data_IF_006938249605
#
_entry.id   IF_006938249605
#
_cell.length_a   1.000
_cell.length_b   1.000
_cell.length_c   1.000
_cell.angle_alpha   90.00
_cell.angle_beta   90.00
_cell.angle_gamma   90.00
#
_symmetry.space_group_name_H-M   'P 1'
#
loop_
_entity.id
_entity.type
_entity.pdbx_description
1 polymer ?
#
# COMPACT_ATOMS: atom_id res chain seq x y z
N UNK A 1 11.36 13.97 12.85
CA UNK A 1 10.80 12.79 11.90
C UNK A 1 11.62 11.91 11.62
N UNK A 2 11.35 10.86 11.55
CA UNK A 2 12.25 9.63 10.97
C UNK A 2 12.36 9.57 9.23
N UNK A 3 13.63 9.80 9.29
CA UNK A 3 13.84 9.33 7.57
C UNK A 3 13.47 8.29 7.43
N UNK A 4 12.80 8.60 5.71
CA UNK A 4 12.21 7.05 5.15
C UNK A 4 13.05 7.09 4.02
N UNK A 5 13.63 6.12 3.37
CA UNK A 5 14.59 5.76 2.73
C UNK A 5 13.25 5.07 1.48
N UNK A 6 13.84 6.08 0.57
CA UNK A 6 13.47 5.25 -0.75
C UNK A 6 14.23 5.15 -1.69
N UNK A 7 14.28 3.86 -2.92
CA UNK A 7 14.76 3.64 -4.23
C UNK A 7 13.60 3.62 -5.40
N UNK A 8 14.05 5.04 -5.83
CA UNK A 8 13.05 5.22 -7.21
C UNK A 8 13.76 5.25 -8.29
N UNK A 9 13.11 4.12 -9.19
CA UNK A 9 14.00 4.02 -10.23
C UNK A 9 13.28 4.57 -11.39
N UNK A 10 14.06 4.13 -13.03
CA UNK A 10 13.65 4.39 -14.16
C UNK A 10 14.65 4.19 -14.86
N UNK A 11 14.91 4.17 -16.05
CA UNK A 11 15.48 3.50 -17.29
C UNK A 11 16.44 4.95 -17.74
N UNK A 12 17.77 4.24 -18.12
CA UNK A 12 18.99 5.02 -18.62
C UNK A 12 18.40 5.04 -20.49
N UNK A 13 19.26 5.67 -20.69
CA UNK A 13 19.47 6.21 -22.47
C UNK A 13 19.33 4.58 -23.57
N UNK A 14 19.55 3.81 -22.91
CA UNK A 14 19.70 2.38 -23.42
C UNK A 14 18.09 1.83 -23.17
N UNK A 15 17.40 2.35 -22.39
CA UNK A 15 16.29 1.24 -21.87
C UNK A 15 16.34 0.52 -20.57
N UNK A 16 17.71 0.59 -20.60
CA UNK A 16 18.34 -0.32 -19.32
C UNK A 16 17.68 -0.05 -17.77
N UNK A 17 16.92 -0.78 -16.52
CA UNK A 17 16.27 -0.32 -15.92
C UNK A 17 17.54 0.33 -14.89
N UNK A 18 17.50 1.38 -14.25
CA UNK A 18 18.52 2.10 -13.37
C UNK A 18 17.85 2.94 -11.65
N UNK A 19 18.56 3.24 -10.86
CA UNK A 19 18.24 4.14 -9.84
C UNK A 19 18.45 5.36 -10.32
N UNK A 20 17.17 6.11 -9.78
CA UNK A 20 16.95 7.53 -10.33
C UNK A 20 17.50 8.41 -8.80
N UNK A 21 17.05 7.65 -7.62
CA UNK A 21 16.70 8.48 -6.65
C UNK A 21 17.12 7.34 -5.79
N UNK A 22 18.26 7.69 -4.82
CA UNK A 22 18.36 6.55 -3.30
C UNK A 22 18.99 7.31 -2.14
N UNK A 23 18.12 7.22 -1.08
CA UNK A 23 18.36 8.05 0.24
C UNK A 23 16.76 8.38 0.60
N UNK A 24 16.68 9.02 1.96
CA UNK A 24 15.67 9.90 2.60
C UNK A 24 14.91 10.47 1.72
N UNK A 25 14.04 10.44 1.91
CA UNK A 25 13.04 11.86 0.82
C UNK A 25 13.07 12.97 1.00
N UNK A 26 13.17 13.62 0.73
CA UNK A 26 13.56 14.86 1.30
C UNK A 26 11.78 15.82 1.42
N UNK A 27 11.10 15.06 1.06
CA UNK A 27 9.47 15.57 1.70
C UNK A 27 9.15 15.32 3.19
N UNK A 28 9.23 15.87 4.04
CA UNK A 28 9.37 15.50 5.76
C UNK A 28 8.58 16.77 6.20
N UNK A 29 7.32 16.25 6.47
CA UNK A 29 6.37 17.40 7.26
C UNK A 29 6.12 17.42 8.65
N UNK A 30 6.82 17.81 9.61
CA UNK A 30 6.55 17.77 10.86
C UNK A 30 4.74 18.69 11.03
N UNK A 31 3.64 18.03 12.17
CA UNK A 31 2.96 18.66 12.22
C UNK A 31 3.18 19.73 13.30
N UNK A 32 2.19 20.58 13.16
CA UNK A 32 1.99 21.88 14.05
C UNK A 32 1.70 21.52 15.41
N UNK A 33 0.78 20.14 15.83
CA UNK A 33 0.50 20.13 16.78
C UNK A 33 1.28 19.55 18.14
N UNK A 34 3.14 19.52 17.52
CA UNK A 34 4.09 19.01 18.46
C UNK A 34 5.06 18.33 17.72
N UNK A 35 6.25 17.82 18.41
CA UNK A 35 7.27 17.14 18.10
C UNK A 35 7.21 16.02 17.60
N UNK A 36 7.47 15.04 16.94
CA UNK A 36 7.34 13.23 16.15
C UNK A 36 5.76 13.19 16.02
N UNK A 37 5.18 13.89 15.51
CA UNK A 37 4.50 14.15 14.55
C UNK A 37 3.99 14.53 13.77
N UNK A 38 3.57 13.76 12.27
CA UNK A 38 3.49 13.78 10.78
C UNK A 38 3.70 13.34 9.86
N UNK A 39 3.51 13.50 8.23
CA UNK A 39 4.37 12.60 7.33
C UNK A 39 5.46 12.76 6.30
N UNK A 40 5.70 11.82 5.57
CA UNK A 40 6.61 12.17 4.65
C UNK A 40 6.47 11.76 3.21
N UNK A 41 6.27 12.87 2.16
CA UNK A 41 5.56 12.12 0.67
C UNK A 41 7.15 11.49 0.39
N UNK A 42 6.19 10.38 -0.51
CA UNK A 42 7.42 9.63 -0.84
C UNK A 42 7.12 9.14 -2.14
N UNK A 43 5.62 9.29 -3.14
CA UNK A 43 5.74 9.91 -4.59
C UNK A 43 3.88 9.96 -4.98
N UNK A 44 3.97 11.18 -5.89
CA UNK A 44 2.65 11.60 -6.18
C UNK A 44 2.51 11.37 -7.61
N UNK A 45 1.35 10.77 -7.95
CA UNK A 45 1.04 10.84 -9.40
C UNK A 45 0.01 11.29 -9.77
N UNK A 46 -0.42 12.14 -11.10
CA UNK A 46 -1.68 13.10 -10.92
C UNK A 46 -2.59 12.79 -12.08
N UNK A 47 -2.55 11.51 -12.82
CA UNK A 47 -3.29 11.20 -13.68
C UNK A 47 -2.70 9.09 -13.95
N UNK A 48 -3.80 8.56 -14.08
CA UNK A 48 -3.86 7.00 -13.86
C UNK A 48 -4.50 6.93 -15.66
N UNK A 49 -3.32 6.07 -16.58
CA UNK A 49 -2.21 5.29 -16.73
C UNK A 49 -1.44 6.58 -15.90
N UNK A 50 -0.36 6.03 -14.87
CA UNK A 50 0.21 7.11 -14.05
C UNK A 50 1.91 7.13 -15.59
N UNK A 51 2.62 8.27 -15.79
CA UNK A 51 3.71 8.56 -16.88
C UNK A 51 4.49 7.99 -16.42
N UNK A 52 4.88 6.83 -16.56
CA UNK A 52 6.49 6.05 -16.49
C UNK A 52 7.83 7.31 -16.97
N UNK A 53 7.35 7.42 -17.41
CA UNK A 53 8.35 8.49 -18.52
C UNK A 53 8.46 9.98 -17.81
N UNK A 54 9.56 10.41 -17.80
CA UNK A 54 10.03 11.27 -16.49
C UNK A 54 11.28 11.94 -15.70
N UNK A 55 11.79 12.44 -15.33
CA UNK A 55 13.14 12.83 -15.07
C UNK A 55 12.87 13.47 -14.02
N UNK A 56 11.88 13.88 -13.14
CA UNK A 56 11.27 15.00 -12.17
C UNK A 56 11.28 13.66 -11.07
N UNK A 57 11.51 14.18 -9.86
CA UNK A 57 11.04 13.84 -8.68
C UNK A 57 9.87 13.66 -7.94
N UNK A 58 8.40 13.49 -8.60
CA UNK A 58 6.92 13.97 -8.33
C UNK A 58 7.07 13.93 -6.59
N UNK A 59 7.71 13.33 -6.36
CA UNK A 59 7.60 13.64 -4.34
C UNK A 59 7.03 15.20 -4.51
N UNK A 60 7.75 15.44 -5.02
CA UNK A 60 7.98 17.37 -5.23
C UNK A 60 6.69 17.74 -5.05
N UNK A 61 5.39 17.63 -6.06
CA UNK A 61 4.36 17.82 -6.12
C UNK A 61 3.70 18.61 -5.47
N UNK A 62 3.08 19.60 -5.52
CA UNK A 62 2.82 20.26 -4.44
C UNK A 62 1.35 19.84 -4.03
N UNK A 63 1.50 20.07 -2.47
CA UNK A 63 0.66 19.14 -1.32
C UNK A 63 -0.89 19.49 -1.76
N UNK A 64 -1.55 18.28 -2.42
CA UNK A 64 -2.75 18.12 -2.15
C UNK A 64 -3.49 17.03 -1.26
N UNK A 65 -4.01 17.69 -0.77
CA UNK A 65 -4.86 16.60 0.04
C UNK A 65 -6.49 16.16 -0.22
N UNK A 66 -6.80 14.91 -0.31
CA UNK A 66 -6.20 13.69 0.14
C UNK A 66 -5.36 13.20 -0.71
N UNK A 67 -5.77 13.54 -2.21
CA UNK A 67 -4.46 12.97 -3.41
C UNK A 67 -5.18 14.01 -4.45
N UNK A 68 -4.10 13.87 -5.73
CA UNK A 68 -4.75 14.59 -6.98
C UNK A 68 -5.77 13.60 -7.33
N UNK A 69 -7.31 14.24 -7.90
CA UNK A 69 -8.00 13.78 -8.39
C UNK A 69 -8.05 12.73 -9.37
N UNK A 70 -7.15 12.88 -10.60
CA UNK A 70 -6.42 11.88 -11.73
C UNK A 70 -5.75 10.47 -11.15
N UNK A 71 -5.49 10.89 -9.87
CA UNK A 71 -3.89 9.68 -9.54
C UNK A 71 -4.39 9.35 -8.04
N UNK A 72 -3.23 9.78 -7.31
CA UNK A 72 -2.85 9.37 -5.83
C UNK A 72 -1.61 10.40 -5.12
N UNK A 73 -1.16 9.59 -3.94
CA UNK A 73 -0.56 9.66 -3.06
C UNK A 73 -0.03 8.63 -2.46
N UNK A 74 1.53 8.44 -2.23
CA UNK A 74 1.78 7.41 -1.26
C UNK A 74 3.06 8.33 -0.24
N UNK A 75 2.69 7.97 1.04
CA UNK A 75 2.99 8.91 2.37
C UNK A 75 3.44 7.83 3.23
N UNK A 76 4.15 7.96 4.27
CA UNK A 76 4.30 7.69 5.55
C UNK A 76 3.81 8.69 6.65
N UNK A 77 2.89 8.17 7.61
CA UNK A 77 2.40 8.65 8.61
C UNK A 77 3.26 8.96 9.98
N UNK A 78 4.20 9.04 10.36
CA UNK A 78 4.37 9.48 11.89
C UNK A 78 3.13 9.96 13.21
N UNK A 79 2.98 8.72 13.60
CA UNK A 79 1.93 8.90 15.17
C UNK A 79 2.38 8.79 16.33
N UNK A 80 2.36 9.63 16.93
CA UNK A 80 2.85 9.57 18.41
C UNK A 80 1.52 9.02 19.60
N UNK A 81 2.47 7.73 20.25
CA UNK A 81 1.41 6.82 21.17
C UNK A 81 1.10 7.73 22.08
N UNK A 82 -0.11 7.70 22.79
CA UNK A 82 -0.70 8.20 24.16
C UNK A 82 0.26 7.73 25.29
N UNK A 83 0.70 8.51 25.86
CA UNK A 83 1.45 8.34 27.47
C UNK A 83 0.28 7.58 28.02
N UNK A 84 0.70 6.95 29.27
CA UNK A 84 0.03 6.39 30.11
C UNK A 84 -0.71 7.54 31.62
N UNK A 85 0.19 8.54 31.91
CA UNK A 85 -0.13 9.56 32.48
C UNK A 85 -0.90 10.91 31.81
N UNK A 86 -1.43 10.42 30.25
CA UNK A 86 -1.99 11.14 29.62
C UNK A 86 -3.47 11.68 30.29
N UNK A 87 -3.56 13.06 30.11
CA UNK A 87 -5.33 13.69 31.08
C UNK A 87 -5.32 14.61 29.79
N UNK A 88 -6.90 14.02 29.62
CA UNK A 88 -7.75 15.10 28.35
C UNK A 88 -8.27 16.34 28.92
N UNK A 89 -8.13 16.59 30.11
CA UNK A 89 -8.48 17.86 30.93
C UNK A 89 -7.28 18.95 30.55
N UNK A 90 -6.18 18.76 30.53
CA UNK A 90 -5.12 19.39 30.38
C UNK A 90 -4.59 19.55 28.81
N UNK A 91 -5.04 18.77 27.61
CA UNK A 91 -4.88 18.84 26.42
C UNK A 91 -4.95 20.22 25.83
N UNK A 92 -3.83 21.03 25.08
CA UNK A 92 -4.26 22.14 24.85
C UNK A 92 -4.47 21.39 22.91
N UNK A 93 -4.81 20.20 22.37
CA UNK A 93 -4.60 20.15 21.04
C UNK A 93 -6.29 19.04 21.25
N UNK A 94 -7.01 19.38 22.29
CA UNK A 94 -8.02 18.36 22.01
C UNK A 94 -9.01 19.63 21.24
N UNK A 95 -9.66 18.57 20.48
CA UNK A 95 -10.85 19.03 19.65
C UNK A 95 -11.84 18.27 19.81
N UNK A 96 -13.31 18.84 20.33
CA UNK A 96 -14.15 18.22 20.58
C UNK A 96 -14.63 17.77 19.63
N UNK A 97 -15.62 16.64 18.90
CA UNK A 97 -16.67 16.03 17.92
C UNK A 97 -17.45 17.42 17.78
N UNK A 98 -17.72 17.43 16.31
CA UNK A 98 -19.14 18.26 16.17
C UNK A 98 -19.65 18.00 14.65
N UNK A 99 -20.41 18.84 14.32
CA UNK A 99 -21.29 18.44 12.84
C UNK A 99 -20.26 18.08 11.71
N UNK A 100 -20.49 17.35 10.47
CA UNK A 100 -19.56 17.29 9.37
C UNK A 100 -19.58 18.33 8.84
N UNK A 101 -17.88 18.52 8.38
CA UNK A 101 -17.64 20.27 7.61
C UNK A 101 -16.82 19.37 6.69
N UNK A 102 -16.81 19.74 5.15
CA UNK A 102 -16.06 19.94 4.05
C UNK A 102 -14.77 20.76 4.42
N UNK A 103 -13.62 20.55 4.19
CA UNK A 103 -12.23 21.05 4.29
C UNK A 103 -12.44 21.17 2.73
N UNK A 104 -11.47 22.28 3.01
CA UNK A 104 -10.89 22.53 1.56
C UNK A 104 -9.48 21.94 1.16
N UNK A 105 -9.20 21.59 -0.39
CA UNK A 105 -10.52 22.04 -1.46
C UNK A 105 -11.79 21.23 -1.53
N UNK A 106 -12.34 20.62 -1.08
CA UNK A 106 -13.82 19.77 -1.35
C UNK A 106 -14.04 18.81 -0.96
N UNK A 107 -13.04 17.43 -1.15
CA UNK A 107 -12.81 16.31 -1.16
C UNK A 107 -12.72 15.71 0.44
N UNK A 108 -12.61 16.46 1.07
CA UNK A 108 -12.13 15.92 2.74
C UNK A 108 -13.39 16.40 3.43
N UNK A 109 -13.83 15.46 4.53
CA UNK A 109 -14.87 15.71 5.25
C UNK A 109 -14.38 15.52 6.64
N UNK A 110 -14.79 15.99 7.97
CA UNK A 110 -14.34 16.07 9.04
C UNK A 110 -15.02 16.38 10.61
N UNK A 111 -15.28 15.23 11.38
CA UNK A 111 -16.55 15.81 12.42
C UNK A 111 -15.68 15.84 13.95
N UNK A 112 -14.36 16.34 13.74
CA UNK A 112 -13.66 16.51 14.93
C UNK A 112 -13.13 15.66 15.81
N UNK A 113 -12.79 15.06 17.10
CA UNK A 113 -12.62 14.54 18.29
C UNK A 113 -11.41 13.79 18.23
N UNK A 114 -10.46 14.63 17.97
CA UNK A 114 -9.01 14.74 17.99
C UNK A 114 -7.99 15.52 19.18
N UNK A 115 -6.89 15.05 18.87
CA UNK A 115 -6.48 15.47 20.30
C UNK A 115 -4.79 14.94 19.48
N UNK A 116 -3.68 15.06 20.02
CA UNK A 116 -2.30 14.88 19.90
C UNK A 116 -1.78 13.63 19.24
N UNK A 117 -2.27 12.90 19.66
CA UNK A 117 -2.20 11.20 19.96
C UNK A 117 -3.32 10.65 19.04
N UNK A 118 -4.07 11.53 18.51
CA UNK A 118 -5.44 11.05 17.36
C UNK A 118 -5.83 11.68 16.14
N UNK A 119 -5.69 11.10 15.12
CA UNK A 119 -6.26 11.98 13.86
C UNK A 119 -8.06 12.10 14.27
N UNK A 120 -8.44 13.12 13.73
CA UNK A 120 -9.71 13.59 13.65
C UNK A 120 -10.11 12.32 12.77
N UNK A 121 -11.45 12.41 13.49
CA UNK A 121 -12.89 11.36 12.67
C UNK A 121 -13.15 12.39 11.26
N UNK A 122 -12.61 11.73 10.01
CA UNK A 122 -12.97 12.29 8.40
C UNK A 122 -13.00 11.16 7.49
N UNK A 123 -13.47 11.60 6.39
CA UNK A 123 -13.28 11.16 5.40
C UNK A 123 -12.86 11.30 4.38
N UNK A 124 -12.69 10.81 3.11
CA UNK A 124 -11.81 11.43 2.21
C UNK A 124 -12.31 10.64 0.53
N UNK A 125 -12.63 11.48 -0.48
CA UNK A 125 -13.06 10.89 -2.01
C UNK A 125 -11.58 9.93 -2.50
N UNK A 126 -11.10 8.87 -1.33
CA UNK A 126 -10.21 8.06 -1.57
C UNK A 126 -10.51 6.26 -1.47
N UNK A 127 -9.70 5.84 -2.29
CA UNK A 127 -9.35 4.30 -1.87
C UNK A 127 -7.74 4.31 -1.10
N UNK A 128 -7.87 3.85 0.14
CA UNK A 128 -6.53 3.88 0.68
C UNK A 128 -5.96 2.07 1.22
N UNK A 129 -5.01 2.29 0.73
CA UNK A 129 -3.71 0.85 1.25
C UNK A 129 -3.01 1.43 2.34
N UNK A 130 -3.70 1.12 3.59
CA UNK A 130 -2.63 1.33 4.61
C UNK A 130 -2.22 0.18 5.37
N UNK A 131 -1.16 0.47 6.09
CA UNK A 131 -0.20 -0.83 6.19
C UNK A 131 0.18 -0.47 7.27
N UNK A 132 0.75 -0.92 8.48
CA UNK A 132 1.66 -0.19 9.83
C UNK A 132 2.67 -1.04 9.17
N UNK A 133 4.20 -0.09 9.34
CA UNK A 133 5.46 -0.44 9.01
C UNK A 133 6.15 -0.84 10.71
N UNK A 134 5.91 0.36 11.67
CA UNK A 134 6.05 -0.16 13.08
C UNK A 134 5.12 0.66 13.84
N UNK A 135 5.03 -0.07 15.05
CA UNK A 135 4.42 0.15 15.95
C UNK A 135 3.05 -0.16 15.90
N UNK A 136 2.27 -0.08 16.76
CA UNK A 136 0.80 -0.28 17.22
C UNK A 136 -0.57 0.64 16.21
N UNK A 137 -1.50 0.42 15.92
CA UNK A 137 -2.53 1.56 15.71
C UNK A 137 -3.97 1.42 15.65
N UNK A 138 -4.81 2.28 16.46
CA UNK A 138 -6.20 1.45 16.10
C UNK A 138 -7.12 2.37 15.04
N UNK A 139 -7.58 1.81 14.15
CA UNK A 139 -8.60 2.21 13.61
C UNK A 139 -10.22 2.37 13.80
N UNK A 140 -10.21 3.69 14.49
CA UNK A 140 -11.66 3.79 14.73
C UNK A 140 -12.75 4.04 13.93
N UNK A 141 -14.07 3.35 14.29
CA UNK A 141 -15.18 3.31 13.18
C UNK A 141 -16.38 4.02 13.97
N UNK A 142 -17.90 4.09 13.36
CA UNK A 142 -18.45 4.41 14.29
C UNK A 142 -19.27 3.25 14.52
N UNK A 143 -18.88 2.00 14.27
CA UNK A 143 -19.73 1.23 14.69
C UNK A 143 -18.71 -0.03 15.85
N UNK A 144 -17.16 0.35 15.52
CA UNK A 144 -16.34 0.10 16.38
C UNK A 144 -14.89 0.27 16.39
N UNK A 145 -14.26 -0.25 17.50
CA UNK A 145 -12.54 0.10 17.25
C UNK A 145 -12.13 -1.55 16.76
N UNK A 146 -10.98 -1.41 16.19
CA UNK A 146 -10.53 -2.36 15.59
C UNK A 146 -8.61 -2.29 15.54
N UNK A 147 -7.99 -2.84 16.62
CA UNK A 147 -6.33 -3.37 16.35
C UNK A 147 -5.71 -3.64 15.20
N UNK A 148 -4.73 -3.18 14.98
CA UNK A 148 -4.18 -3.73 13.86
C UNK A 148 -2.72 -3.58 13.93
N UNK A 149 -1.95 -4.63 13.79
CA UNK A 149 -0.42 -4.38 13.94
C UNK A 149 0.47 -4.81 12.55
N UNK A 150 1.90 -4.87 12.48
CA UNK A 150 2.75 -5.14 11.66
C UNK A 150 1.99 -6.14 10.39
N UNK A 151 1.96 -6.20 9.51
CA UNK A 151 1.50 -6.84 8.77
C UNK A 151 -0.08 -6.89 8.37
N UNK A 152 -0.42 -6.47 9.40
CA UNK A 152 -2.20 -6.08 8.67
C UNK A 152 -2.36 -4.82 7.52
N UNK A 153 -3.31 -5.20 6.46
CA UNK A 153 -3.42 -4.26 5.94
C UNK A 153 -5.07 -3.63 5.92
N UNK A 154 -5.20 -2.30 6.41
CA UNK A 154 -6.43 -1.71 6.14
C UNK A 154 -6.67 -1.33 4.60
N UNK A 155 -7.70 -1.52 4.29
CA UNK A 155 -8.35 -1.25 2.93
C UNK A 155 -9.82 -0.55 2.95
N UNK A 156 -9.24 1.00 3.10
CA UNK A 156 -10.56 2.25 3.36
C UNK A 156 -11.48 2.63 1.93
N UNK A 157 -12.22 2.50 1.95
CA UNK A 157 -12.82 2.67 0.72
C UNK A 157 -13.66 3.55 1.38
N UNK A 158 -13.39 4.98 1.59
CA UNK A 158 -13.85 5.80 1.70
C UNK A 158 -14.40 6.22 2.97
N UNK A 159 -14.72 5.47 3.88
CA UNK A 159 -15.17 5.40 5.38
C UNK A 159 -14.76 6.74 5.91
N UNK A 160 -15.76 7.14 7.00
CA UNK A 160 -15.52 7.91 7.83
C UNK A 160 -14.51 6.64 8.73
N UNK A 161 -13.43 7.47 9.49
CA UNK A 161 -12.45 6.91 9.77
C UNK A 161 -11.70 8.25 10.57
N UNK A 162 -11.01 7.36 11.72
CA UNK A 162 -9.87 7.87 13.30
C UNK A 162 -8.89 7.11 13.24
N UNK A 163 -7.40 7.21 12.88
CA UNK A 163 -6.67 6.95 13.57
C UNK A 163 -5.94 7.04 14.84
N UNK A 164 -5.73 6.39 15.59
CA UNK A 164 -5.60 6.58 17.16
C UNK A 164 -4.60 6.01 17.63
N UNK A 165 -3.78 6.43 18.58
CA UNK A 165 -2.72 5.61 19.16
C UNK A 165 -2.89 5.42 20.63
N UNK A 166 -3.73 4.01 21.15
CA UNK A 166 -4.25 4.05 22.45
C UNK A 166 -2.88 3.88 23.21
N UNK A 167 -2.17 3.10 23.15
CA UNK A 167 -0.74 2.74 24.16
C UNK A 167 0.13 3.49 23.63
N UNK A 168 1.27 3.97 24.71
CA UNK A 168 2.20 4.28 24.48
C UNK A 168 3.55 3.82 23.81
N UNK A 169 4.12 4.31 22.96
CA UNK A 169 4.95 4.26 21.76
C UNK A 169 4.24 4.67 20.28
N UNK A 170 5.06 5.54 19.52
CA UNK A 170 4.59 5.78 17.95
C UNK A 170 4.41 4.23 17.01
N UNK A 171 3.91 5.12 16.53
CA UNK A 171 3.36 4.37 14.78
C UNK A 171 4.05 4.87 13.50
N UNK A 172 5.07 4.17 12.41
CA UNK A 172 4.54 4.69 11.35
C UNK A 172 3.73 3.80 10.44
N UNK A 173 2.78 4.27 9.76
CA UNK A 173 1.98 3.83 8.90
C UNK A 173 1.90 4.71 7.30
N UNK A 174 2.03 3.39 6.37
CA UNK A 174 2.29 3.37 4.78
C UNK A 174 0.85 4.06 4.59
N UNK A 175 0.58 4.61 3.36
CA UNK A 175 -0.65 5.53 3.01
C UNK A 175 -0.37 5.38 1.77
N UNK A 176 -0.99 4.77 0.65
CA UNK A 176 -1.07 4.47 -0.54
C UNK A 176 -2.61 5.22 -0.60
N UNK A 177 -2.80 6.33 -1.16
CA UNK A 177 -4.18 6.92 -1.19
C UNK A 177 -4.43 7.25 -2.38
N UNK A 178 -5.57 6.52 -3.17
CA UNK A 178 -5.73 6.66 -4.56
C UNK A 178 -7.42 7.38 -4.80
N UNK A 179 -7.57 8.87 -5.52
CA UNK A 179 -8.32 9.28 -6.08
C UNK A 179 -9.85 8.52 -6.43
N UNK A 180 -10.90 8.56 -5.84
CA UNK A 180 -12.12 7.70 -5.77
C UNK A 180 -13.57 8.61 -5.58
N UNK A 181 -14.49 8.63 -6.51
CA UNK A 181 -15.54 9.12 -6.55
C UNK A 181 -16.62 8.87 -5.58
N UNK A 182 -17.24 9.61 -4.68
CA UNK A 182 -18.64 9.50 -4.18
C UNK A 182 -19.83 9.78 -5.06
N UNK A 183 -20.73 9.23 -5.73
CA UNK A 183 -21.59 9.37 -6.45
C UNK A 183 -22.54 10.10 -5.97
N UNK A 184 -23.01 10.07 -4.27
CA UNK A 184 -23.93 10.14 -3.64
C UNK A 184 -23.74 11.64 -2.75
N UNK A 185 -22.69 12.69 -3.39
CA UNK A 185 -22.13 13.55 -2.55
C UNK A 185 -21.54 13.20 -1.53
N UNK A 186 -21.57 14.20 -1.01
CA UNK A 186 -20.76 14.40 0.76
C UNK A 186 -21.29 12.52 1.62
N UNK A 187 -21.99 11.70 1.00
CA UNK A 187 -22.36 10.84 1.73
C UNK A 187 -21.39 9.92 1.88
N UNK A 188 -21.20 9.53 0.08
CA UNK A 188 -19.87 8.85 0.08
C UNK A 188 -20.51 6.82 0.39
N UNK A 189 -21.58 6.46 0.12
CA UNK A 189 -21.62 4.88 0.28
C UNK A 189 -21.47 4.11 -0.63
N UNK A 190 -20.80 3.13 0.18
CA UNK A 190 -20.50 1.76 -0.73
C UNK A 190 -21.67 1.51 -1.81
N UNK A 191 -21.03 0.85 -3.12
CA UNK A 191 -22.06 0.92 -4.00
C UNK A 191 -22.10 -0.75 -4.77
N UNK A 192 -23.22 -1.29 -4.53
CA UNK A 192 -23.63 -2.62 -5.11
C UNK A 192 -23.55 -3.59 -4.19
N UNK A 193 -23.58 -4.70 -4.42
CA UNK A 193 -24.03 -5.75 -3.48
C UNK A 193 -22.82 -7.20 -3.11
N UNK A 194 -21.77 -6.49 -4.11
CA UNK A 194 -20.56 -7.85 -4.06
C UNK A 194 -20.39 -8.03 -2.78
N UNK A 195 -20.64 -9.47 -2.89
CA UNK A 195 -20.30 -10.66 -1.44
C UNK A 195 -19.17 -10.36 -1.20
N UNK A 196 -18.71 -9.73 0.04
CA UNK A 196 -17.62 -10.08 0.68
C UNK A 196 -16.51 -11.14 0.89
N UNK A 197 -15.74 -11.49 0.39
CA UNK A 197 -15.07 -12.69 0.10
C UNK A 197 -14.35 -12.79 1.30
N UNK A 198 -13.80 -13.94 2.33
CA UNK A 198 -13.15 -14.18 2.91
C UNK A 198 -12.66 -15.75 2.99
N UNK A 199 -11.39 -15.63 3.49
CA UNK A 199 -10.93 -16.80 3.74
C UNK A 199 -11.11 -17.87 4.44
N UNK A 200 -11.41 -18.91 3.84
CA UNK A 200 -11.75 -20.38 4.37
C UNK A 200 -11.75 -20.73 6.00
N UNK A 201 -12.59 -21.42 6.70
CA UNK A 201 -11.67 -21.97 7.93
C UNK A 201 -10.07 -22.50 8.04
N UNK A 202 -10.29 -23.06 7.14
CA UNK A 202 -9.08 -24.35 6.52
C UNK A 202 -8.13 -23.51 6.09
N UNK A 203 -7.95 -21.93 5.16
CA UNK A 203 -7.35 -21.36 4.88
C UNK A 203 -5.58 -21.72 4.89
N UNK A 204 -5.21 -22.44 3.78
CA UNK A 204 -3.65 -22.65 4.22
C UNK A 204 -2.52 -21.88 3.66
N UNK A 205 -1.90 -21.58 3.81
CA UNK A 205 -0.24 -20.60 3.10
C UNK A 205 0.93 -21.77 2.99
N UNK A 206 1.28 -21.68 2.14
CA UNK A 206 2.42 -22.11 2.16
C UNK A 206 3.46 -22.41 3.83
N UNK A 207 4.17 -23.51 4.06
CA UNK A 207 4.50 -22.92 5.50
C UNK A 207 5.89 -21.94 5.00
N UNK A 208 6.20 -21.07 6.57
CA UNK A 208 7.11 -20.12 6.59
C UNK A 208 6.56 -18.57 6.32
N UNK A 209 5.04 -18.69 5.54
CA UNK A 209 4.50 -17.96 5.06
C UNK A 209 3.61 -17.19 6.09
N UNK A 210 3.10 -15.81 6.54
CA UNK A 210 2.54 -15.39 7.36
C UNK A 210 1.18 -14.84 6.95
N UNK A 211 -0.02 -15.95 6.74
CA UNK A 211 -0.85 -14.99 6.10
C UNK A 211 -1.61 -13.90 6.67
N UNK A 212 -1.79 -12.76 5.74
CA UNK A 212 -1.73 -11.21 5.77
C UNK A 212 -3.72 -10.96 6.09
N UNK A 213 -3.84 -10.25 7.35
CA UNK A 213 -4.90 -9.71 7.84
C UNK A 213 -5.29 -8.60 6.61
N UNK A 214 -6.37 -8.66 6.49
CA UNK A 214 -7.08 -7.79 5.58
C UNK A 214 -8.12 -7.42 6.18
N UNK A 215 -8.17 -6.05 6.34
CA UNK A 215 -9.27 -5.04 7.15
C UNK A 215 -9.76 -4.12 6.29
N UNK A 216 -11.36 -4.12 5.91
CA UNK A 216 -12.06 -3.12 4.98
C UNK A 216 -13.35 -3.03 5.94
N UNK A 217 -13.21 -1.02 5.81
CA UNK A 217 -13.99 0.05 5.91
C UNK A 217 -14.50 0.33 4.92
N UNK A 218 -15.88 1.04 5.35
CA UNK A 218 -16.41 1.94 4.28
C UNK A 218 -18.15 2.43 4.98
N UNK A 219 -18.57 2.97 4.33
CA UNK A 219 -20.11 3.80 4.82
C UNK A 219 -21.14 2.67 4.26
N UNK A 220 -21.97 2.09 4.81
CA UNK A 220 -23.17 1.56 4.40
C UNK A 220 -24.14 2.37 4.65
N UNK A 221 -23.86 3.25 5.97
CA UNK A 221 -25.48 4.31 6.13
C UNK A 221 -24.77 5.69 6.33
N UNK A 222 -25.52 6.65 6.02
CA UNK A 222 -24.99 8.10 5.66
C UNK A 222 -24.36 8.40 7.61
N UNK A 223 -23.41 8.94 7.29
CA UNK A 223 -22.76 9.22 8.63
C UNK A 223 -22.44 8.06 9.70
N UNK A 224 -22.30 7.09 8.85
CA UNK A 224 -21.96 5.82 10.03
C UNK A 224 -21.24 4.53 9.41
N UNK A 225 -19.84 5.12 9.16
CA UNK A 225 -18.49 3.70 8.82
C UNK A 225 -18.80 2.55 9.28
N UNK A 226 -18.48 1.87 8.72
CA UNK A 226 -18.93 -0.24 9.46
C UNK A 226 -17.55 -0.53 8.99
N UNK A 227 -17.21 -1.68 9.94
CA UNK A 227 -15.97 -3.15 9.60
C UNK A 227 -16.96 -3.21 8.31
N UNK A 228 -16.81 -3.32 7.53
CA UNK A 228 -17.12 -4.16 6.10
C UNK A 228 -16.72 -6.17 6.02
N UNK A 229 -15.35 -6.34 6.65
CA UNK A 229 -15.26 -7.52 6.67
C UNK A 229 -13.20 -7.67 7.38
N UNK A 230 -12.94 -8.10 7.85
CA UNK A 230 -12.05 -8.44 8.87
C UNK A 230 -11.52 -9.89 9.01
N UNK A 231 -10.44 -10.08 8.30
CA UNK A 231 -9.91 -11.39 8.23
C UNK A 231 -8.77 -11.47 7.26
N UNK A 232 -7.88 -13.01 6.96
CA UNK A 232 -7.29 -13.38 6.20
C UNK A 232 -7.72 -13.06 4.81
N UNK A 233 -7.09 -12.55 3.73
CA UNK A 233 -7.90 -12.99 2.59
C UNK A 233 -7.34 -14.02 1.43
N UNK A 234 -8.64 -14.04 1.24
CA UNK A 234 -8.76 -15.79 0.26
C UNK A 234 -7.83 -15.58 -0.79
N UNK A 235 -7.38 -14.74 -1.20
CA UNK A 235 -7.07 -14.99 -2.97
C UNK A 235 -5.57 -15.01 -2.89
N UNK A 236 -5.05 -16.53 -2.53
CA UNK A 236 -3.14 -16.39 -2.31
C UNK A 236 -2.88 -17.34 -3.62
N UNK A 237 -1.83 -17.15 -4.61
CA UNK A 237 -1.39 -17.68 -5.46
C UNK A 237 0.10 -18.40 -4.85
N UNK A 238 0.57 -19.01 -5.32
CA UNK A 238 1.84 -20.19 -5.18
C UNK A 238 2.69 -20.33 -5.97
N UNK A 239 3.85 -20.71 -6.12
CA UNK A 239 4.79 -20.95 -7.24
C UNK A 239 5.69 -22.20 -6.87
N UNK A 240 5.05 -23.32 -7.42
CA UNK A 240 5.69 -24.68 -7.40
C UNK A 240 7.21 -25.08 -7.48
N UNK A 241 7.40 -24.49 -8.27
CA UNK A 241 9.34 -23.71 -8.83
C UNK A 241 9.95 -23.24 -7.36
N UNK A 242 9.45 -22.06 -6.63
CA UNK A 242 9.65 -21.92 -5.25
C UNK A 242 8.83 -22.13 -4.05
N UNK A 243 8.97 -23.02 -3.68
CA UNK A 243 8.38 -23.28 -2.52
C UNK A 243 8.72 -22.51 -1.32
N UNK A 244 7.36 -22.06 -0.64
CA UNK A 244 7.06 -20.76 0.10
C UNK A 244 7.43 -19.77 -0.40
N UNK A 245 7.12 -19.40 -1.94
CA UNK A 245 6.39 -18.21 -2.34
C UNK A 245 4.76 -18.38 -2.62
N UNK A 246 4.76 -17.14 -1.95
CA UNK A 246 3.23 -17.04 -1.48
C UNK A 246 2.88 -15.29 -1.83
N UNK A 247 2.17 -14.86 -2.84
CA UNK A 247 1.98 -14.13 -3.30
C UNK A 247 -0.15 -13.57 -2.98
N UNK A 248 -0.61 -12.74 -2.01
CA UNK A 248 -1.59 -12.60 -0.92
C UNK A 248 -2.22 -11.80 -1.41
N UNK A 249 -3.15 -11.38 -2.81
CA UNK A 249 -4.03 -10.01 -3.17
C UNK A 249 -5.00 -9.47 -2.36
N UNK A 250 -5.00 -8.01 -1.74
CA UNK A 250 -5.91 -7.52 -0.87
C UNK A 250 -6.85 -6.68 -1.28
N UNK A 251 -6.54 -6.45 -2.44
CA UNK A 251 -7.82 -5.29 -3.04
C UNK A 251 -6.65 -5.13 -4.78
N UNK A 252 -8.61 -4.35 -5.42
CA UNK A 252 -7.97 -4.12 -6.59
C UNK A 252 -9.12 -2.80 -6.89
N UNK A 253 -8.49 -1.66 -7.61
CA UNK A 253 -9.45 -0.88 -8.21
C UNK A 253 -9.28 -0.83 -9.19
N UNK A 254 -10.57 -0.93 -10.35
CA UNK A 254 -10.69 -1.05 -11.56
C UNK A 254 -10.94 0.35 -12.37
N UNK A 255 -10.61 1.48 -11.63
CA UNK A 255 -10.30 2.59 -12.43
C UNK A 255 -9.81 3.35 -11.28
N UNK A 256 -9.78 4.78 -11.78
CA UNK A 256 -8.88 6.24 -11.00
C UNK A 256 -9.86 7.16 -11.91
N UNK A 257 -10.65 8.13 -11.21
CA UNK A 257 -11.11 7.89 -9.68
C UNK A 257 -11.86 6.62 -9.05
N UNK A 258 -11.35 5.46 -8.27
CA UNK A 258 -11.78 4.47 -7.87
C UNK A 258 -13.28 4.47 -7.51
N UNK A 259 -14.32 3.23 -7.59
CA UNK A 259 -15.37 3.30 -7.10
C UNK A 259 -15.48 3.15 -5.91
N UNK A 260 -16.54 3.40 -4.66
CA UNK A 260 -16.78 3.02 -3.21
C UNK A 260 -17.51 1.75 -3.52
N UNK A 261 -17.00 0.54 -3.49
CA UNK A 261 -17.36 -0.86 -3.50
C UNK A 261 -17.23 -2.02 -2.17
N UNK A 262 -18.07 -2.75 -2.30
CA UNK A 262 -18.08 -3.43 -1.43
C UNK A 262 -16.87 -4.66 -1.37
N UNK A 263 -16.85 -5.16 -2.54
CA UNK A 263 -15.23 -6.29 -2.39
C UNK A 263 -14.78 -6.00 -4.04
N UNK A 264 -13.53 -6.46 -4.38
CA UNK A 264 -13.22 -6.40 -5.59
C UNK A 264 -12.12 -7.84 -5.76
N UNK A 265 -12.06 -8.66 -4.83
CA UNK A 265 -11.10 -9.84 -5.14
C UNK A 265 -11.92 -10.78 -6.12
N UNK A 266 -13.18 -10.84 -6.88
CA UNK A 266 -14.27 -11.47 -7.54
C UNK A 266 -13.54 -10.97 -9.03
N UNK A 267 -12.53 -9.97 -9.06
CA UNK A 267 -11.99 -9.62 -10.65
C UNK A 267 -11.24 -10.32 -11.01
N UNK A 268 -10.58 -10.50 -12.39
CA UNK A 268 -9.31 -11.60 -12.59
C UNK A 268 -8.27 -11.32 -11.82
N UNK A 269 -7.89 -12.42 -11.60
CA UNK A 269 -5.91 -12.15 -11.16
C UNK A 269 -4.95 -12.31 -12.24
N UNK A 270 -4.27 -10.99 -11.84
CA UNK A 270 -3.29 -10.21 -12.74
C UNK A 270 -2.21 -9.52 -11.64
N UNK A 271 -0.80 -9.86 -11.96
CA UNK A 271 0.35 -8.67 -11.68
C UNK A 271 0.18 -7.46 -11.99
N UNK A 272 -0.17 -7.27 -13.35
CA UNK A 272 -0.80 -6.19 -14.05
C UNK A 272 -1.80 -5.60 -13.11
N UNK A 273 -2.06 -4.22 -12.96
CA UNK A 273 -3.71 -3.60 -12.72
C UNK A 273 -4.74 -3.59 -13.87
N UNK A 274 -5.79 -3.58 -13.84
CA UNK A 274 -6.92 -2.93 -15.01
C UNK A 274 -6.69 -1.81 -15.16
N UNK A 275 -7.17 -1.68 -16.33
CA UNK A 275 -6.25 -0.36 -16.85
C UNK A 275 -7.47 0.59 -16.06
N UNK A 276 -6.70 1.76 -15.71
CA UNK A 276 -6.36 2.73 -14.84
C UNK A 276 -6.61 2.71 -13.41
N UNK A 277 -6.45 1.20 -13.07
CA UNK A 277 -6.73 0.77 -11.67
C UNK A 277 -5.62 0.18 -11.03
N UNK A 278 -5.82 -0.29 -9.77
CA UNK A 278 -4.62 -0.82 -8.91
C UNK A 278 -4.78 -2.42 -8.36
N UNK A 279 -3.43 -2.43 -7.49
CA UNK A 279 -3.56 -4.03 -7.00
C UNK A 279 -2.63 -4.07 -6.35
N UNK A 280 -3.36 -3.78 -4.75
CA UNK A 280 -2.68 -4.58 -3.54
C UNK A 280 -2.61 -5.52 -3.13
N UNK A 281 -1.26 -5.92 -2.86
CA UNK A 281 -0.91 -7.66 -2.55
C UNK A 281 0.59 -7.41 -1.29
N UNK A 282 0.76 -8.77 -0.69
CA UNK A 282 1.58 -9.11 -0.20
C UNK A 282 2.08 -10.14 -0.47
N UNK A 283 3.67 -9.94 -0.95
CA UNK A 283 4.52 -11.76 -1.36
C UNK A 283 5.63 -11.73 -0.23
N UNK A 284 5.39 -12.77 -0.16
CA UNK A 284 6.77 -14.05 0.87
C UNK A 284 7.44 -14.89 -0.47
N UNK A 285 8.89 -14.14 -0.30
CA UNK A 285 10.06 -14.73 -0.99
C UNK A 285 10.60 -15.83 -0.21
N UNK A 286 10.76 -16.93 -0.85
CA UNK A 286 11.57 -18.03 0.00
C UNK A 286 13.40 -17.34 -0.39
N UNK A 287 14.25 -18.27 0.45
CA UNK A 287 15.33 -17.77 -0.08
C UNK A 287 15.90 -18.26 -0.99
N UNK A 288 16.78 -17.67 -1.67
CA UNK A 288 17.06 -18.16 -2.74
C UNK A 288 17.88 -19.37 -3.12
N UNK A 289 18.44 -19.86 -2.65
CA UNK A 289 19.38 -20.97 -1.82
C UNK A 289 18.67 -21.77 -1.85
N UNK A 290 16.98 -21.72 -1.62
CA UNK A 290 16.70 -23.11 -1.79
C UNK A 290 15.77 -23.55 -2.90
N UNK A 291 15.62 -23.22 -3.92
CA UNK A 291 15.29 -23.10 -5.47
C UNK A 291 16.08 -22.95 -6.73
N UNK A 292 17.04 -22.00 -6.68
CA UNK A 292 18.11 -21.45 -7.62
C UNK A 292 18.58 -22.76 -8.19
N UNK A 293 18.93 -22.90 -9.19
CA UNK A 293 19.36 -23.54 -10.25
C UNK A 293 18.39 -25.06 -10.16
N UNK A 294 17.13 -24.52 -10.22
CA UNK A 294 16.20 -26.12 -9.87
C UNK A 294 15.30 -25.23 -11.52
N UNK A 295 15.17 -23.91 -11.43
CA UNK A 295 14.12 -23.18 -11.91
C UNK A 295 14.57 -23.04 -13.65
N UNK A 296 14.12 -22.89 -14.78
CA UNK A 296 14.26 -22.86 -16.00
C UNK A 296 13.22 -21.52 -16.52
N UNK A 297 13.42 -21.77 -18.01
CA UNK A 297 12.07 -20.97 -18.63
C UNK A 297 10.69 -21.55 -18.83
N UNK A 298 10.82 -22.71 -18.11
CA UNK A 298 9.43 -23.54 -18.28
C UNK A 298 8.76 -23.14 -17.18
N UNK A 299 9.43 -23.00 -16.02
CA UNK A 299 8.92 -22.87 -14.28
C UNK A 299 8.97 -21.40 -14.39
N UNK A 300 9.47 -20.69 -15.14
CA UNK A 300 9.20 -19.47 -15.22
C UNK A 300 7.70 -18.74 -16.08
N UNK A 301 7.91 -18.91 -17.21
CA UNK A 301 6.40 -19.05 -17.88
C UNK A 301 5.73 -19.25 -17.38
N UNK A 302 5.35 -21.06 -16.47
CA UNK A 302 4.38 -21.09 -16.08
C UNK A 302 3.74 -20.07 -14.72
N UNK A 303 4.86 -19.67 -13.95
CA UNK A 303 4.34 -18.54 -12.81
C UNK A 303 3.78 -17.49 -13.50
N UNK A 304 4.27 -17.07 -14.43
CA UNK A 304 3.68 -15.75 -14.81
C UNK A 304 2.21 -15.99 -15.41
N UNK A 305 2.07 -17.02 -16.37
CA UNK A 305 0.88 -17.61 -16.69
C UNK A 305 -0.04 -17.65 -15.49
N UNK A 306 0.22 -18.37 -14.40
CA UNK A 306 -0.70 -18.69 -13.55
C UNK A 306 -0.82 -17.48 -12.38
N UNK A 307 -0.34 -16.19 -12.83
CA UNK A 307 -0.42 -15.05 -11.90
C UNK A 307 -0.92 -14.24 -13.10
N UNK A 308 -1.75 -14.91 -14.41
CA UNK A 308 -2.25 -13.61 -15.28
C UNK A 308 -1.89 -12.42 -15.95
N UNK A 309 -0.32 -12.89 -15.98
CA UNK A 309 0.33 -11.77 -16.79
C UNK A 309 1.48 -12.47 -17.61
N UNK A 310 1.66 -13.21 -18.38
CA UNK A 310 2.43 -14.12 -18.97
C UNK A 310 3.76 -13.14 -19.61
N UNK A 311 3.22 -12.01 -20.11
CA UNK A 311 3.59 -11.04 -20.92
C UNK A 311 4.59 -10.21 -20.04
N UNK A 312 4.58 -10.42 -18.74
CA UNK A 312 5.31 -9.32 -17.92
C UNK A 312 6.55 -10.39 -17.93
N UNK A 313 7.19 -11.41 -17.72
CA UNK A 313 8.57 -11.88 -17.95
C UNK A 313 9.19 -11.77 -18.44
N UNK A 314 10.38 -10.68 -18.79
CA UNK A 314 11.29 -10.51 -19.38
C UNK A 314 12.84 -11.81 -19.02
N UNK A 315 12.31 -13.39 -18.68
CA UNK A 315 13.32 -14.25 -19.07
C UNK A 315 13.95 -14.62 -20.16
N UNK A 316 15.21 -14.32 -20.20
CA UNK A 316 16.09 -15.21 -20.93
C UNK A 316 17.37 -15.37 -20.35
N UNK A 317 18.38 -16.55 -20.71
CA UNK A 317 19.18 -17.47 -20.22
C UNK A 317 20.33 -15.95 -19.79
N UNK A 318 20.67 -15.16 -20.11
CA UNK A 318 21.12 -14.19 -19.88
C UNK A 318 20.99 -13.25 -18.69
N UNK A 319 19.26 -13.41 -18.41
CA UNK A 319 18.73 -12.34 -17.25
C UNK A 319 19.72 -12.51 -16.12
N UNK A 320 19.94 -11.79 -15.29
CA UNK A 320 20.17 -11.46 -14.24
C UNK A 320 19.84 -12.23 -12.89
N UNK A 321 18.22 -12.33 -13.05
CA UNK A 321 17.56 -13.35 -12.41
C UNK A 321 16.24 -14.04 -13.23
N UNK A 322 16.22 -14.97 -13.18
CA UNK A 322 15.34 -15.61 -13.84
C UNK A 322 13.91 -15.18 -13.87
N UNK A 323 13.50 -14.22 -12.64
CA UNK A 323 12.43 -13.87 -12.42
C UNK A 323 12.43 -12.30 -12.91
N UNK A 324 13.11 -12.06 -13.81
CA UNK A 324 12.89 -10.81 -13.94
C UNK A 324 11.73 -10.16 -15.24
N UNK A 325 11.38 -9.36 -14.78
CA UNK A 325 9.96 -8.91 -15.13
C UNK A 325 10.16 -7.23 -15.59
N UNK A 326 9.08 -7.01 -16.43
CA UNK A 326 8.59 -5.47 -16.88
C UNK A 326 7.53 -5.53 -17.48
N UNK A 327 6.62 -4.26 -16.82
CA UNK A 327 5.50 -4.48 -17.36
C UNK A 327 4.96 -2.48 -17.13
N UNK A 328 4.03 -1.82 -17.46
CA UNK A 328 3.74 -0.42 -17.77
C UNK A 328 2.82 0.34 -16.65
N UNK A 329 3.42 -0.32 -15.60
CA UNK A 329 2.68 0.18 -14.03
C UNK A 329 4.01 0.99 -13.21
N UNK A 330 3.61 1.78 -12.54
CA UNK A 330 3.77 2.17 -11.23
C UNK A 330 3.66 1.69 -9.75
N UNK A 331 4.95 0.93 -9.27
CA UNK A 331 4.58 0.26 -8.29
C UNK A 331 5.54 0.69 -7.14
N UNK A 332 4.67 0.38 -5.89
CA UNK A 332 5.10 0.95 -4.88
C UNK A 332 5.30 -0.35 -4.04
N UNK A 333 6.71 -0.33 -3.82
CA UNK A 333 7.30 -1.79 -2.62
C UNK A 333 7.96 -1.49 -1.60
N UNK A 334 7.44 -2.06 -0.04
CA UNK A 334 8.20 -1.57 1.01
C UNK A 334 8.60 -3.06 1.27
N UNK A 335 9.69 -3.34 2.03
CA UNK A 335 9.97 -4.55 2.90
C UNK A 335 9.32 -4.43 4.19
N UNK A 336 8.25 -5.34 4.17
CA UNK A 336 7.68 -5.26 5.71
C UNK A 336 8.25 -6.77 6.65
N UNK A 337 8.73 -7.40 5.94
CA UNK A 337 9.72 -8.59 6.98
C UNK A 337 11.15 -9.00 6.24
N UNK A 338 12.62 -9.16 6.91
CA UNK A 338 13.38 -9.53 6.64
C UNK A 338 14.31 -8.41 5.57
N UNK A 339 14.75 -8.67 4.52
CA UNK A 339 15.72 -8.18 3.70
C UNK A 339 15.36 -8.20 2.09
N UNK A 340 15.34 -7.74 1.28
CA UNK A 340 15.10 -7.63 -0.05
C UNK A 340 16.29 -7.47 -1.15
N UNK A 341 16.74 -8.20 -2.37
CA UNK A 341 17.55 -7.33 -3.41
C UNK A 341 16.02 -7.27 -4.43
N UNK A 342 16.40 -5.54 -4.97
CA UNK A 342 15.84 -5.03 -6.08
C UNK A 342 16.99 -5.39 -7.21
N UNK A 343 16.77 -6.17 -7.85
CA UNK A 343 17.51 -6.27 -8.88
C UNK A 343 17.15 -5.84 -10.35
N UNK A 344 18.10 -4.96 -10.87
CA UNK A 344 17.82 -4.20 -11.88
C UNK A 344 19.20 -4.41 -13.01
N UNK A 345 18.68 -4.43 -14.68
CA UNK A 345 19.82 -3.76 -15.29
C UNK A 345 21.06 -3.67 -15.21
N UNK A 346 21.49 -2.68 -14.90
CA UNK A 346 22.46 -1.93 -14.36
C UNK A 346 23.43 -2.63 -13.00
N UNK A 347 22.07 -2.39 -12.19
CA UNK A 347 22.40 -3.01 -10.33
C UNK A 347 21.80 -3.38 -9.84
N UNK A 348 22.06 -3.98 -8.76
CA UNK A 348 21.26 -4.62 -7.59
C UNK A 348 21.08 -3.71 -6.41
N UNK A 349 20.11 -3.21 -5.65
CA UNK A 349 19.68 -2.24 -4.13
C UNK A 349 19.50 -3.31 -3.05
N UNK A 350 20.07 -3.73 -1.77
CA UNK A 350 19.74 -4.10 -0.83
C UNK A 350 18.73 -3.15 -0.20
N UNK A 351 17.27 -3.65 0.26
CA UNK A 351 16.31 -3.03 0.79
C UNK A 351 16.10 -3.62 2.28
N UNK A 352 16.04 -2.94 3.30
CA UNK A 352 15.57 -3.59 4.80
C UNK A 352 14.12 -3.29 4.83
N UNK A 353 13.40 -3.76 5.98
CA UNK A 353 12.77 -3.48 6.33
C UNK A 353 12.17 -2.09 7.29
N UNK A 354 10.75 -2.07 6.30
CA UNK A 354 10.70 -0.30 6.49
C UNK A 354 10.94 0.56 5.02
N UNK A 355 12.21 -0.12 4.15
CA UNK A 355 12.65 0.58 3.32
C UNK A 355 11.73 0.62 1.97
N UNK A 356 11.90 1.42 0.95
CA UNK A 356 10.68 1.63 0.23
C UNK A 356 11.61 1.39 -1.17
N UNK A 357 10.88 0.43 -2.07
CA UNK A 357 11.36 1.24 -3.77
C UNK A 357 9.67 1.64 -4.65
N UNK A 358 9.89 2.72 -5.57
CA UNK A 358 9.35 2.99 -6.37
C UNK A 358 9.75 2.75 -7.71
N UNK A 359 9.10 1.89 -8.38
CA UNK A 359 9.33 1.39 -9.55
C UNK A 359 8.25 1.78 -11.03
N UNK A 360 9.10 2.43 -11.84
CA UNK A 360 8.63 3.50 -12.55
C UNK A 360 8.27 2.88 -13.80
N UNK A 361 8.26 1.44 -14.22
CA UNK A 361 7.96 0.65 -15.56
C UNK A 361 9.62 -0.16 -15.53
N UNK A 362 10.42 -0.20 -14.60
CA UNK A 362 11.76 -0.26 -14.89
C UNK A 362 11.89 -2.24 -15.09
N UNK A 363 12.67 -2.70 -15.57
CA UNK A 363 12.89 -3.92 -15.55
C UNK A 363 13.36 -4.24 -13.78
N UNK A 364 13.23 -5.23 -13.85
CA UNK A 364 13.38 -5.34 -12.08
C UNK A 364 13.18 -7.06 -11.90
N UNK A 365 13.82 -7.56 -10.72
CA UNK A 365 13.03 -8.91 -10.11
C UNK A 365 13.47 -8.46 -8.71
N UNK A 366 12.83 -9.66 -7.92
CA UNK A 366 13.09 -9.41 -6.53
C UNK A 366 13.81 -10.72 -6.12
N UNK A 367 14.79 -10.44 -4.98
CA UNK A 367 16.02 -11.48 -5.05
C UNK A 367 16.15 -11.67 -3.28
N UNK A 368 15.71 -13.11 -2.61
CA UNK A 368 16.01 -13.11 -1.14
C UNK A 368 16.95 -14.08 -1.07
N UNK A 369 18.43 -13.05 -1.30
CA UNK A 369 19.48 -13.66 -0.50
C UNK A 369 20.15 -14.07 0.94
N UNK A 370 18.89 -14.30 1.44
CA UNK A 370 18.84 -14.87 2.56
C UNK A 370 18.65 -15.72 3.06
N UNK A 371 19.04 -15.79 4.75
CA UNK A 371 18.55 -17.60 4.97
C UNK A 371 17.07 -17.86 5.28
N UNK A 372 16.53 -16.52 4.58
CA UNK A 372 14.77 -16.86 6.28
C UNK A 372 13.91 -16.23 4.75
N UNK A 373 12.52 -16.50 4.89
CA UNK A 373 11.90 -16.02 4.44
C UNK A 373 11.49 -14.44 4.76
N UNK A 374 11.32 -13.50 3.13
CA UNK A 374 10.99 -12.05 3.54
C UNK A 374 10.03 -11.79 2.34
N UNK A 375 9.14 -10.45 3.45
CA UNK A 375 7.93 -9.88 2.83
C UNK A 375 7.89 -8.68 2.21
N UNK A 376 6.98 -8.50 1.07
CA UNK A 376 7.60 -6.83 0.60
C UNK A 376 5.42 -7.03 0.72
N UNK A 377 5.18 -6.01 0.41
CA UNK A 377 3.70 -4.86 0.60
C UNK A 377 3.73 -4.39 -1.11
N UNK A 378 3.27 -4.82 -2.02
CA UNK A 378 3.17 -4.23 -3.29
C UNK A 378 1.67 -3.51 -3.66
N UNK A 379 1.92 -1.96 -3.80
CA UNK A 379 0.97 -1.19 -4.44
C UNK A 379 1.19 -0.90 -6.14
N UNK A 380 0.32 -1.91 -7.11
CA UNK A 380 1.15 -1.34 -8.27
C UNK A 380 -0.24 -0.74 -9.09
N UNK A 381 0.21 -0.04 -9.50
CA UNK A 381 -0.93 1.13 -10.71
C UNK A 381 -0.96 1.06 -12.03
N UNK A 382 -1.74 0.66 -12.87
CA UNK A 382 -1.46 1.36 -14.07
C UNK A 382 -0.58 2.21 -14.73
N UNK A 383 0.07 2.40 -15.82
CA UNK A 383 1.14 3.56 -16.20
C UNK A 383 1.23 3.48 -17.80
N UNK A 384 1.90 4.48 -18.34
CA UNK A 384 2.20 4.81 -19.37
C UNK A 384 2.87 5.44 -19.65
N UNK A 385 4.13 4.90 -21.42
CA UNK A 385 5.12 5.58 -21.65
C UNK A 385 5.06 7.50 -21.83
#
# INVERSE_FOLDING_TARGET
MKPIRRVVTGNDANGKSTVSWDGPSPYSHPASMGHGRGHTDLWVWTESPAPLSGTTDDGAIPYDFPAPPGGGQLRVIQGVGKPADYNAATDPNIVAPHAPKIRPPGRTWDRGGHNFYSGGMHKTETVDYALILEGQRTLVLDDREVEWDQGDVVIDVGAWHQWSSRAPGGSLVMFDMIAATFVDGPVGLAQGNDRVMTAAANHKVPNGVKPTRRIVCLDKEPNKSTLASDGFTPDVRTDPARPGYASQRLWVTDGTPAKIVMETLHLPHALTPPKNGSVMRTVTFPPDASWQGKVGQKEVAAFFQSMGSPQASTWSANAKHPYMQKTETLEFAVVTDGEMVLVLDTQDVVLKKGEFAIIRGSNHAWSNRTGKPATIALATHDGKY
#
